data_IF_564052535121
#
_entry.id   IF_564052535121
#
_cell.length_a   1.000
_cell.length_b   1.000
_cell.length_c   1.000
_cell.angle_alpha   90.00
_cell.angle_beta   90.00
_cell.angle_gamma   90.00
#
_symmetry.space_group_name_H-M   'P 1'
#
loop_
_entity.id
_entity.type
_entity.pdbx_description
1 polymer ?
#
# COMPACT_ATOMS: atom_id res chain seq x y z
N UNK A 1 -1.28 -16.67 6.33
CA UNK A 1 -1.33 -15.59 7.16
C UNK A 1 -1.58 -14.13 7.26
N UNK A 2 -2.12 -14.09 7.87
CA UNK A 2 -2.45 -12.17 7.52
C UNK A 2 -1.54 -11.70 8.67
N UNK A 3 -0.51 -10.53 7.96
CA UNK A 3 -0.15 -9.36 8.82
C UNK A 3 -0.37 -8.54 8.33
N UNK A 4 -0.19 -7.32 9.72
CA UNK A 4 -0.18 -6.13 9.29
C UNK A 4 0.84 -5.49 9.75
N UNK A 5 1.64 -4.46 9.19
CA UNK A 5 3.20 -3.48 9.72
C UNK A 5 2.36 -2.44 9.07
N UNK A 6 2.95 -1.12 9.78
CA UNK A 6 3.36 0.13 9.93
C UNK A 6 4.50 0.71 8.64
N UNK A 7 4.01 1.28 7.68
CA UNK A 7 5.00 1.64 7.01
C UNK A 7 4.78 3.31 6.01
N UNK A 8 4.97 2.96 4.87
CA UNK A 8 5.37 4.56 4.43
C UNK A 8 4.77 4.18 2.94
N UNK A 9 4.24 5.17 2.11
CA UNK A 9 3.98 5.33 0.73
C UNK A 9 5.27 6.03 -0.08
N UNK A 10 6.00 5.34 -1.11
CA UNK A 10 6.70 6.07 -1.71
C UNK A 10 6.31 6.44 -2.51
N UNK A 11 5.24 5.38 -3.78
CA UNK A 11 4.84 6.22 -4.79
C UNK A 11 3.38 5.94 -4.95
N UNK A 12 2.80 6.15 -5.39
CA UNK A 12 0.97 5.68 -5.71
C UNK A 12 0.90 6.28 -7.03
N UNK A 13 0.39 4.97 -8.28
CA UNK A 13 0.13 5.15 -9.07
C UNK A 13 -1.41 4.85 -9.50
N UNK A 14 -2.20 5.27 -10.25
CA UNK A 14 -3.85 4.98 -10.45
C UNK A 14 -3.27 4.31 -11.50
N UNK A 15 -4.21 3.20 -12.17
CA UNK A 15 -4.39 2.29 -13.02
C UNK A 15 -5.53 2.09 -13.46
N UNK A 16 -5.84 1.96 -14.89
CA UNK A 16 -6.88 0.87 -14.91
C UNK A 16 -6.62 0.29 -15.83
N UNK A 17 -7.55 -1.20 -15.58
CA UNK A 17 -7.48 -2.37 -16.16
C UNK A 17 -9.17 -2.74 -16.61
N UNK A 18 -9.14 -2.58 -17.68
CA UNK A 18 -10.52 -3.43 -18.56
C UNK A 18 -11.66 -3.01 -17.36
N UNK A 19 -11.44 -1.29 -17.28
CA UNK A 19 -12.64 -0.66 -16.20
C UNK A 19 -12.23 -0.71 -14.63
N UNK A 20 -11.76 -2.00 -14.62
CA UNK A 20 -11.28 -1.83 -13.11
C UNK A 20 -10.12 -0.94 -12.18
N UNK A 21 -10.43 -0.60 -11.67
CA UNK A 21 -9.08 0.79 -10.66
C UNK A 21 -8.39 -0.25 -9.95
N UNK A 22 -6.64 0.15 -9.93
CA UNK A 22 -6.60 -0.66 -8.85
C UNK A 22 -5.21 0.99 -8.47
N UNK A 23 -4.43 0.40 -7.24
CA UNK A 23 -3.19 1.03 -6.98
C UNK A 23 -2.22 0.83 -7.16
N UNK A 24 -1.28 1.11 -8.05
CA UNK A 24 0.44 0.61 -7.82
C UNK A 24 0.96 1.68 -6.76
N UNK A 25 1.33 0.54 -6.13
CA UNK A 25 2.32 1.23 -4.45
C UNK A 25 3.75 0.67 -4.38
N UNK A 26 4.45 1.73 -4.77
CA UNK A 26 5.77 1.42 -3.80
C UNK A 26 6.04 1.93 -2.70
N UNK A 27 6.64 1.34 -1.32
CA UNK A 27 6.54 1.41 0.25
C UNK A 27 7.34 0.84 0.49
N UNK A 28 7.56 1.31 1.72
CA UNK A 28 8.67 0.72 2.94
C UNK A 28 7.97 0.34 4.35
N UNK A 29 8.73 -0.48 5.03
CA UNK A 29 8.27 -0.83 5.72
C UNK A 29 8.86 -0.26 6.97
N UNK A 30 8.38 0.29 8.02
CA UNK A 30 9.01 1.09 9.48
C UNK A 30 10.19 0.52 9.84
N UNK A 31 9.74 -0.97 9.66
CA UNK A 31 11.65 -1.72 10.73
C UNK A 31 12.48 -1.79 9.12
N UNK A 32 11.92 -1.77 8.02
CA UNK A 32 13.23 -1.37 7.09
C UNK A 32 12.64 -0.83 6.17
N UNK A 33 12.95 0.44 6.31
CA UNK A 33 13.46 1.72 5.64
C UNK A 33 14.36 1.72 4.33
N UNK A 34 14.75 1.00 4.20
CA UNK A 34 15.60 1.26 3.40
C UNK A 34 15.52 0.18 1.74
N UNK A 35 14.56 -0.78 2.48
CA UNK A 35 14.00 -1.91 1.69
C UNK A 35 12.74 -1.28 0.84
N UNK A 36 12.76 -0.89 -0.49
CA UNK A 36 11.53 -0.76 -1.39
C UNK A 36 10.19 -2.16 -1.73
N UNK A 37 9.32 -2.14 -1.57
CA UNK A 37 8.45 -3.20 -1.67
C UNK A 37 7.56 -2.77 -2.80
N UNK A 38 6.63 -3.00 -3.75
CA UNK A 38 5.76 -2.81 -4.68
C UNK A 38 4.40 -4.25 -4.02
N UNK A 39 3.14 -3.14 -4.52
CA UNK A 39 2.15 -3.99 -4.67
C UNK A 39 1.27 -3.47 -5.55
N UNK A 40 0.16 -4.22 -6.12
CA UNK A 40 -1.12 -3.49 -6.66
C UNK A 40 -2.13 -4.22 -5.83
N UNK A 41 -3.26 -2.91 -5.56
CA UNK A 41 -4.04 -3.38 -4.79
C UNK A 41 -5.54 -2.61 -5.48
N UNK A 42 -6.49 -3.04 -5.35
CA UNK A 42 -7.59 -2.39 -5.55
C UNK A 42 -8.17 -1.37 -5.38
N UNK A 43 -8.71 -0.31 -5.76
CA UNK A 43 -9.54 1.10 -4.93
C UNK A 43 -10.24 1.07 -3.37
N UNK A 44 -10.96 -0.29 -3.90
CA UNK A 44 -11.71 -0.16 -2.46
C UNK A 44 -10.87 -1.08 -1.58
N UNK A 45 -9.62 -1.44 -1.40
CA UNK A 45 -8.93 -2.07 -0.44
C UNK A 45 -7.99 -0.80 -0.35
N UNK A 46 -8.50 0.38 -0.21
CA UNK A 46 -7.39 1.33 0.25
C UNK A 46 -8.03 2.25 0.51
N UNK A 47 -7.74 3.63 1.43
CA UNK A 47 -8.37 5.01 1.50
C UNK A 47 -8.23 6.19 0.53
N UNK A 48 -9.11 6.99 0.84
CA UNK A 48 -9.37 7.74 -0.31
C UNK A 48 -7.93 8.46 -0.71
N UNK A 49 -7.78 9.04 -1.97
CA UNK A 49 -5.77 9.03 -2.47
C UNK A 49 -4.94 9.20 -1.73
N UNK A 50 -4.81 7.99 -1.66
CA UNK A 50 -3.51 7.71 -1.53
C UNK A 50 -2.15 8.57 -1.70
N UNK A 51 -1.26 9.10 -0.81
CA UNK A 51 -0.40 9.89 -1.81
C UNK A 51 0.99 9.31 -1.21
N UNK A 52 2.12 9.61 -2.03
CA UNK A 52 3.38 9.69 -1.54
C UNK A 52 3.61 10.02 -0.16
N UNK A 53 4.60 9.39 0.97
CA UNK A 53 4.40 10.18 1.48
C UNK A 53 3.64 10.07 3.19
N UNK A 54 2.82 9.59 2.95
CA UNK A 54 1.58 9.06 3.78
C UNK A 54 2.18 7.47 5.19
N UNK A 55 1.74 8.01 5.85
CA UNK A 55 2.09 6.75 6.94
C UNK A 55 0.86 5.98 6.76
N UNK A 56 0.83 4.72 6.84
CA UNK A 56 0.10 3.77 6.04
C UNK A 56 0.25 2.41 6.85
N UNK A 57 -0.71 1.55 7.73
CA UNK A 57 -0.84 0.21 7.78
C UNK A 57 -0.59 -0.43 6.63
N UNK A 58 -0.12 -1.27 6.52
CA UNK A 58 -0.39 -2.40 5.35
C UNK A 58 -0.23 -3.69 5.80
N UNK A 59 -1.20 -4.27 4.60
CA UNK A 59 -1.46 -5.62 5.30
C UNK A 59 -1.27 -6.41 4.25
N UNK A 60 -0.52 -7.94 4.44
CA UNK A 60 0.10 -8.38 3.50
C UNK A 60 -1.08 -10.08 4.15
N UNK A 61 -1.12 -10.72 3.19
CA UNK A 61 -1.29 -11.80 2.96
C UNK A 61 -0.33 -13.08 2.42
N UNK A 62 0.38 -13.82 2.95
CA UNK A 62 1.65 -14.47 2.20
C UNK A 62 2.68 -13.95 1.51
N UNK A 63 3.23 -12.62 2.06
CA UNK A 63 4.02 -11.41 1.36
C UNK A 63 3.79 -10.70 0.40
N UNK A 64 2.11 -10.95 -0.07
CA UNK A 64 1.31 -10.05 -1.01
C UNK A 64 0.41 -9.06 -0.30
N UNK A 65 0.80 -7.57 -0.91
CA UNK A 65 -0.25 -6.72 -0.25
C UNK A 65 -1.44 -7.04 -0.71
N UNK A 66 -2.13 -6.67 0.09
CA UNK A 66 -3.73 -6.79 -0.09
C UNK A 66 -4.78 -5.58 0.15
N UNK A 67 -4.02 -4.90 1.28
CA UNK A 67 -4.75 -3.57 1.86
C UNK A 67 -4.21 -2.72 2.32
N UNK A 68 -4.63 -1.68 2.05
CA UNK A 68 -3.65 -0.57 3.18
C UNK A 68 -5.21 0.63 3.76
N UNK A 69 -4.35 0.71 5.26
CA UNK A 69 -4.96 1.99 5.95
C UNK A 69 -3.93 3.18 6.57
N UNK A 70 -4.54 4.18 6.21
CA UNK A 70 -3.98 5.19 6.54
C UNK A 70 -3.92 5.58 7.99
N UNK A 71 -2.44 5.48 8.72
CA UNK A 71 -2.14 5.81 10.22
C UNK A 71 -2.84 7.28 10.51
N UNK A 72 -3.32 7.82 10.97
CA UNK A 72 -3.77 8.94 11.58
C UNK A 72 -2.79 8.66 13.49
N UNK A 73 -2.01 9.28 13.20
CA UNK A 73 -0.80 9.53 14.18
C UNK A 73 -1.28 10.68 15.00
#
# INVERSE_FOLDING_TARGET
MIGKQKGKLLDVRQIDIHGARFWDISYSMENSPQQVQRGRIGIESAYDNPAPGDKVTLQQVLGVLTAIEKNEA
#
